data_IF_880960247723
#
_entry.id   IF_880960247723
#
_cell.length_a   1.000
_cell.length_b   1.000
_cell.length_c   1.000
_cell.angle_alpha   90.00
_cell.angle_beta   90.00
_cell.angle_gamma   90.00
#
_symmetry.space_group_name_H-M   'P 1'
#
loop_
_entity.id
_entity.type
_entity.pdbx_description
1 polymer ?
#
# COMPACT_ATOMS: atom_id res chain seq x y z
N UNK A 1 -7.26 -5.52 -21.11
CA UNK A 1 -8.01 -5.46 -20.10
C UNK A 1 -9.22 -6.15 -20.48
N UNK A 2 -9.83 -7.01 -19.76
CA UNK A 2 -11.22 -7.77 -19.14
C UNK A 2 -11.63 -6.52 -18.29
N UNK A 3 -13.04 -5.87 -18.37
CA UNK A 3 -14.04 -4.95 -17.65
C UNK A 3 -14.62 -6.12 -16.34
N UNK A 4 -13.95 -6.19 -15.57
CA UNK A 4 -14.88 -6.70 -14.31
C UNK A 4 -13.89 -5.41 -12.85
N UNK A 5 -15.13 -6.51 -11.72
CA UNK A 5 -15.13 -6.36 -10.14
C UNK A 5 -13.94 -5.42 -10.01
N UNK A 6 -12.56 -6.10 -10.83
CA UNK A 6 -10.84 -6.18 -10.32
C UNK A 6 -10.38 -4.96 -11.08
N UNK A 7 -11.02 -4.01 -11.87
CA UNK A 7 -10.73 -3.04 -12.69
C UNK A 7 -11.04 -1.76 -11.39
N UNK A 8 -12.35 -2.30 -10.30
CA UNK A 8 -12.89 -1.13 -9.45
C UNK A 8 -11.79 -0.88 -8.29
N UNK A 9 -11.21 -2.45 -8.17
CA UNK A 9 -10.54 -2.57 -7.13
C UNK A 9 -9.45 -1.74 -7.44
N UNK A 10 -8.63 -2.12 -8.18
CA UNK A 10 -7.42 -1.05 -8.94
C UNK A 10 -7.38 -0.01 -8.68
N UNK A 11 -8.98 0.51 -9.31
CA UNK A 11 -8.85 2.27 -9.71
C UNK A 11 -8.81 2.53 -7.37
N UNK A 12 -9.70 1.57 -6.73
CA UNK A 12 -10.01 1.98 -5.47
C UNK A 12 -8.10 1.95 -5.30
N UNK A 13 -7.55 1.14 -5.05
CA UNK A 13 -6.13 1.34 -4.55
C UNK A 13 -5.15 2.50 -5.10
N UNK A 14 -5.20 3.00 -5.98
CA UNK A 14 -4.93 3.92 -6.79
C UNK A 14 -4.88 5.14 -6.07
N UNK A 15 -6.77 5.46 -6.08
CA UNK A 15 -7.07 6.28 -4.81
C UNK A 15 -6.85 6.51 -3.39
N UNK A 16 -6.36 5.08 -3.15
CA UNK A 16 -6.29 5.42 -1.78
C UNK A 16 -4.75 5.79 -1.60
N UNK A 17 -4.04 5.36 -2.30
CA UNK A 17 -2.62 5.86 -2.15
C UNK A 17 -2.78 7.30 -2.41
N UNK A 18 -3.45 7.74 -4.11
CA UNK A 18 -3.21 9.02 -4.09
C UNK A 18 -4.01 9.84 -2.61
N UNK A 19 -4.65 9.34 -2.14
CA UNK A 19 -5.07 9.55 -0.38
C UNK A 19 -3.94 10.16 0.52
N UNK A 20 -3.68 9.29 0.75
CA UNK A 20 -2.39 8.84 1.63
C UNK A 20 -1.20 9.86 0.76
N UNK A 21 -1.14 9.80 -0.26
CA UNK A 21 0.20 10.47 -0.53
C UNK A 21 0.39 12.31 -0.54
N UNK A 22 -0.93 12.79 -0.77
CA UNK A 22 -1.62 14.25 -0.99
C UNK A 22 -1.30 14.24 -2.40
N UNK A 23 -0.85 13.59 -3.22
CA UNK A 23 -0.63 13.27 -4.87
C UNK A 23 -0.78 12.44 -5.80
N UNK A 24 -1.28 12.13 -6.93
CA UNK A 24 -1.34 11.16 -8.01
C UNK A 24 0.09 10.23 -8.19
N UNK A 25 -0.23 9.17 -7.61
CA UNK A 25 0.87 7.48 -7.10
C UNK A 25 1.54 7.28 -8.71
N UNK A 26 1.09 7.66 -9.22
CA UNK A 26 1.81 7.03 -10.66
C UNK A 26 3.10 6.55 -11.13
N UNK A 27 3.67 7.69 -10.22
CA UNK A 27 5.35 7.13 -10.99
C UNK A 27 5.83 6.44 -9.66
N UNK A 28 5.38 6.48 -8.48
CA UNK A 28 5.59 5.24 -7.41
C UNK A 28 5.16 3.91 -8.04
N UNK A 29 3.35 4.07 -8.35
CA UNK A 29 3.31 2.92 -9.18
C UNK A 29 4.25 1.85 -10.36
N UNK A 30 5.07 3.06 -10.93
CA UNK A 30 5.44 2.65 -12.37
C UNK A 30 6.84 1.91 -11.82
N UNK A 31 7.57 2.87 -10.66
CA UNK A 31 8.52 2.56 -10.11
C UNK A 31 8.53 0.82 -10.01
N UNK A 32 7.55 0.50 -9.07
CA UNK A 32 7.04 -0.54 -8.74
C UNK A 32 6.97 -1.83 -9.50
N UNK A 33 6.35 -1.33 -10.36
CA UNK A 33 6.31 -2.06 -11.70
C UNK A 33 7.18 -2.69 -12.16
N UNK A 34 8.59 -1.91 -12.39
CA UNK A 34 9.33 -1.97 -12.93
C UNK A 34 10.36 -3.16 -12.20
N UNK A 35 10.54 -2.76 -10.85
CA UNK A 35 11.08 -3.66 -9.68
C UNK A 35 10.78 -4.71 -9.27
N UNK A 36 9.60 -5.22 -10.16
CA UNK A 36 9.36 -6.85 -9.69
C UNK A 36 10.20 -7.71 -11.12
N UNK A 37 10.69 -7.12 -12.11
CA UNK A 37 11.05 -7.83 -13.45
C UNK A 37 12.58 -7.52 -13.31
N UNK A 38 13.68 -7.14 -11.94
CA UNK A 38 15.09 -7.57 -12.71
C UNK A 38 15.66 -7.38 -11.20
N UNK A 39 16.17 -8.73 -11.10
CA UNK A 39 16.91 -9.30 -10.11
C UNK A 39 18.24 -8.42 -9.16
N UNK A 40 17.89 -7.26 -9.01
CA UNK A 40 19.11 -6.46 -8.58
C UNK A 40 18.37 -5.78 -6.94
N UNK A 41 19.02 -5.60 -6.11
CA UNK A 41 19.01 -4.97 -4.74
C UNK A 41 17.65 -3.77 -4.82
N UNK A 42 16.82 -4.05 -4.41
CA UNK A 42 15.68 -2.76 -4.77
C UNK A 42 16.25 -1.54 -4.06
N UNK A 43 16.13 -0.58 -4.72
CA UNK A 43 16.41 1.11 -4.01
C UNK A 43 15.31 0.91 -3.37
N UNK A 44 14.06 0.86 -3.86
CA UNK A 44 12.69 1.11 -3.25
C UNK A 44 12.75 0.36 -1.99
N UNK A 45 13.68 -0.51 -1.51
CA UNK A 45 13.56 -1.37 0.01
C UNK A 45 14.43 -0.18 0.76
N UNK A 46 14.71 1.02 0.24
CA UNK A 46 15.19 1.60 1.16
C UNK A 46 14.40 3.11 1.53
N UNK A 47 13.34 3.24 0.62
CA UNK A 47 12.44 4.33 0.86
C UNK A 47 11.88 4.24 2.28
N UNK A 48 11.24 5.20 2.56
CA UNK A 48 11.06 5.40 4.02
C UNK A 48 8.79 5.75 3.56
N UNK A 49 8.25 5.32 4.45
CA UNK A 49 7.13 5.28 3.85
C UNK A 49 6.63 6.89 4.38
N UNK A 50 7.17 7.38 5.85
CA UNK A 50 7.48 8.58 5.86
C UNK A 50 7.14 9.63 4.74
N UNK A 51 8.05 9.34 4.21
CA UNK A 51 9.09 9.96 2.95
C UNK A 51 7.71 10.13 1.66
N UNK A 52 7.15 9.25 1.20
CA UNK A 52 5.65 8.87 0.65
C UNK A 52 4.40 9.62 0.74
N UNK A 53 4.10 9.36 2.51
CA UNK A 53 2.69 10.04 2.57
C UNK A 53 2.72 11.83 2.42
N UNK A 54 1.70 12.14 2.78
CA UNK A 54 1.61 13.35 2.73
C UNK A 54 2.51 14.13 3.73
N UNK A 55 3.71 14.74 2.85
CA UNK A 55 4.36 15.57 4.33
C UNK A 55 3.91 16.77 4.56
N UNK A 56 2.93 17.45 4.18
CA UNK A 56 2.32 18.69 4.57
C UNK A 56 1.72 18.06 6.07
N UNK A 57 1.37 17.08 6.19
CA UNK A 57 0.41 16.30 7.43
C UNK A 57 1.41 16.25 8.19
N UNK A 58 1.03 16.48 9.46
CA UNK A 58 2.68 15.70 10.76
C UNK A 58 2.35 14.35 10.66
N UNK A 59 3.99 13.77 11.00
CA UNK A 59 4.07 12.54 11.29
C UNK A 59 2.58 11.76 11.71
N UNK A 60 2.22 11.07 10.96
CA UNK A 60 1.29 9.82 12.05
C UNK A 60 1.97 9.80 13.74
N UNK A 61 1.06 9.55 14.70
CA UNK A 61 1.73 8.53 15.60
C UNK A 61 0.40 7.79 16.39
N UNK A 62 0.67 6.41 17.10
CA UNK A 62 0.38 5.94 18.03
C UNK A 62 -0.66 4.96 17.36
N UNK A 63 -2.28 4.89 16.92
CA UNK A 63 -3.12 4.48 16.62
C UNK A 63 -3.34 4.87 14.88
N UNK A 64 -2.80 6.09 14.47
CA UNK A 64 -3.21 6.59 12.80
C UNK A 64 -1.77 6.21 12.24
N UNK A 65 -1.05 5.62 12.89
CA UNK A 65 0.93 5.10 12.37
C UNK A 65 0.07 3.88 11.75
N UNK A 66 -0.13 2.99 12.80
CA UNK A 66 -0.80 1.85 12.43
C UNK A 66 -1.77 1.80 11.57
N UNK A 67 -3.00 2.77 11.18
CA UNK A 67 -4.06 2.46 10.39
C UNK A 67 -3.58 2.83 9.04
N UNK A 68 -2.36 3.77 9.20
CA UNK A 68 -1.53 4.36 7.67
C UNK A 68 -1.16 3.16 7.10
N UNK A 69 -0.09 2.69 8.02
CA UNK A 69 0.61 1.29 7.52
C UNK A 69 -0.65 0.32 6.97
N UNK A 70 -1.32 -0.23 7.99
CA UNK A 70 -2.44 -1.43 7.39
C UNK A 70 -3.03 -0.78 5.80
N UNK A 71 -3.43 0.83 5.82
CA UNK A 71 -3.96 1.08 4.61
C UNK A 71 -3.01 1.16 3.35
N UNK A 72 -2.09 1.45 3.54
CA UNK A 72 -0.73 1.65 2.23
C UNK A 72 -0.94 -0.09 1.94
N UNK A 73 -0.85 -1.36 3.22
CA UNK A 73 -0.85 -2.62 2.54
C UNK A 73 -1.53 -3.33 1.89
N UNK A 74 -3.20 -2.51 2.18
CA UNK A 74 -4.39 -3.08 1.55
C UNK A 74 -4.60 -2.14 0.47
N UNK A 75 -3.81 -1.12 -0.05
CA UNK A 75 -3.67 -0.23 -0.97
C UNK A 75 -2.71 -0.95 -1.96
N UNK A 76 -1.65 -1.54 -1.61
CA UNK A 76 -0.65 -2.43 -2.45
C UNK A 76 -1.20 -3.61 -2.83
N UNK A 77 -2.38 -4.19 -2.22
CA UNK A 77 -2.96 -5.64 -2.27
C UNK A 77 -3.71 -5.08 -3.50
N UNK A 78 -4.60 -4.10 -3.29
CA UNK A 78 -5.67 -3.99 -4.40
C UNK A 78 -5.45 -3.07 -6.15
N UNK A 79 -3.50 -2.75 -6.01
CA UNK A 79 -2.38 -2.60 -6.90
C UNK A 79 -2.35 -3.48 -7.77
N UNK A 80 -2.34 -4.99 -7.50
CA UNK A 80 -1.41 -6.16 -7.72
C UNK A 80 -1.92 -5.74 -9.69
N UNK A 81 -0.81 -6.29 -9.97
CA UNK A 81 -1.01 -6.63 -11.55
C UNK A 81 -1.38 -7.58 -11.66
N UNK A 82 -1.91 -8.45 -11.29
CA UNK A 82 -2.67 -9.63 -11.21
C UNK A 82 -3.91 -9.52 -10.69
N UNK A 83 -4.95 -9.37 -11.27
CA UNK A 83 -6.78 -9.38 -11.03
C UNK A 83 -7.16 -10.05 -10.22
N UNK A 84 -6.57 -11.63 -10.05
CA UNK A 84 -6.96 -12.76 -9.02
C UNK A 84 -6.64 -12.49 -8.02
N UNK A 85 -5.31 -11.78 -7.82
CA UNK A 85 -4.61 -11.66 -6.25
C UNK A 85 -4.71 -10.72 -5.72
N UNK A 86 -5.68 -9.67 -6.54
CA UNK A 86 -6.55 -8.80 -5.33
C UNK A 86 -7.38 -9.07 -4.53
N UNK A 87 -7.61 -8.63 -3.64
CA UNK A 87 -9.22 -8.45 -2.75
C UNK A 87 -10.15 -8.49 -3.69
N UNK A 88 -11.10 -8.96 -2.56
CA UNK A 88 -12.88 -8.49 -2.75
C UNK A 88 -12.69 -7.31 -2.10
N UNK A 89 -14.06 -6.26 -2.83
CA UNK A 89 -14.50 -5.28 -2.40
C UNK A 89 -14.93 -5.74 -0.72
N UNK A 90 -15.50 -6.72 -0.68
CA UNK A 90 -15.99 -7.24 0.68
C UNK A 90 -14.61 -7.29 2.02
N UNK A 91 -13.81 -7.98 1.15
CA UNK A 91 -12.16 -8.25 1.98
C UNK A 91 -11.69 -6.92 2.59
N UNK A 92 -12.03 -5.82 1.52
CA UNK A 92 -11.44 -4.23 1.71
C UNK A 92 -12.09 -3.82 2.86
N UNK A 93 -13.33 -3.95 2.54
CA UNK A 93 -14.67 -3.36 3.89
C UNK A 93 -14.38 -3.64 5.55
N UNK A 94 -14.13 -4.97 5.32
CA UNK A 94 -13.65 -6.04 6.34
C UNK A 94 -12.85 -5.61 6.86
N UNK A 95 -11.28 -5.38 6.02
CA UNK A 95 -10.04 -4.93 5.96
C UNK A 95 -9.64 -3.08 7.40
N UNK A 96 -10.62 -2.43 6.36
CA UNK A 96 -11.06 -1.32 6.98
C UNK A 96 -11.50 -0.90 7.72
N UNK A 97 -12.26 -2.26 8.46
CA UNK A 97 -13.24 -2.18 9.61
C UNK A 97 -12.68 -2.56 10.85
N UNK A 98 -11.90 -3.26 10.56
CA UNK A 98 -10.98 -3.82 12.23
C UNK A 98 -9.66 -3.17 12.53
N UNK A 99 -9.12 -3.27 13.45
CA UNK A 99 -8.17 -2.11 14.41
C UNK A 99 -7.24 -3.02 13.61
N UNK A 100 -6.27 -2.10 13.36
CA UNK A 100 -5.06 -2.06 12.73
C UNK A 100 -3.53 -2.93 13.92
N UNK A 101 -2.84 -3.86 12.98
CA UNK A 101 -2.13 -4.44 14.13
C UNK A 101 -1.38 -3.34 14.86
N UNK A 102 -0.55 -3.97 16.04
CA UNK A 102 0.61 -3.38 16.55
C UNK A 102 1.82 -2.86 15.47
N UNK A 103 2.41 -1.72 15.33
CA UNK A 103 4.01 -1.98 14.28
C UNK A 103 4.66 -2.93 15.08
N UNK A 104 5.92 -3.40 14.22
CA UNK A 104 7.27 -4.03 15.08
C UNK A 104 8.05 -3.01 14.91
N UNK A 105 7.90 -1.69 14.45
CA UNK A 105 8.68 -0.35 14.20
C UNK A 105 8.15 0.45 14.64
N UNK A 106 8.78 1.79 15.29
CA UNK A 106 8.49 2.94 14.89
C UNK A 106 8.64 3.48 13.34
N UNK A 107 6.87 4.00 13.51
CA UNK A 107 6.87 5.00 11.59
C UNK A 107 7.82 5.18 10.75
N UNK A 108 8.77 6.49 11.38
CA UNK A 108 9.39 7.07 10.71
C UNK A 108 11.29 6.21 9.98
N UNK A 109 10.74 4.71 10.68
CA UNK A 109 11.98 3.83 9.81
C UNK A 109 11.38 2.77 9.27
N UNK A 110 9.78 2.72 8.99
CA UNK A 110 8.74 1.58 8.06
C UNK A 110 9.33 1.98 6.63
N UNK A 111 10.32 0.86 5.93
CA UNK A 111 10.16 0.86 4.84
C UNK A 111 9.08 0.69 3.68
N UNK A 112 8.86 1.08 2.85
CA UNK A 112 7.91 1.07 1.36
C UNK A 112 8.12 -0.60 1.41
N UNK A 113 8.75 -1.19 1.48
CA UNK A 113 8.92 -2.94 0.66
C UNK A 113 8.68 -3.60 1.66
N UNK A 114 8.46 -3.00 3.07
CA UNK A 114 8.47 -3.61 4.13
C UNK A 114 6.63 -3.51 3.67
N UNK A 115 6.23 -3.04 3.73
CA UNK A 115 4.76 -2.84 3.69
C UNK A 115 4.10 -3.02 1.96
N UNK A 116 4.94 -3.00 0.95
CA UNK A 116 4.53 -3.96 -0.31
C UNK A 116 4.51 -5.20 -0.42
N UNK A 117 5.27 -6.47 -0.03
CA UNK A 117 5.76 -7.72 0.49
C UNK A 117 4.51 -8.28 0.78
N UNK A 118 4.12 -9.15 -0.15
CA UNK A 118 2.85 -10.00 -0.62
C UNK A 118 2.45 -11.05 0.73
N UNK A 119 2.92 -10.49 1.68
CA UNK A 119 2.08 -11.30 2.86
C UNK A 119 1.15 -11.32 3.49
N UNK A 120 0.09 -11.99 3.71
CA UNK A 120 -0.98 -11.99 4.43
C UNK A 120 -2.34 -11.42 4.18
N UNK A 121 -3.10 -12.27 3.36
CA UNK A 121 -4.43 -12.78 3.73
C UNK A 121 -4.98 -13.41 4.66
N UNK A 122 -4.33 -14.02 5.26
CA UNK A 122 -4.70 -15.59 5.92
C UNK A 122 -4.75 -14.67 6.92
N UNK A 123 -5.84 -14.88 7.93
CA UNK A 123 -6.65 -15.55 9.24
C UNK A 123 -7.88 -15.57 8.90
#
# INVERSE_FOLDING_TARGET
>A
MKVDERCDIYSFGVLTMEILMGRHPGDLISCLSSSTSTSVPNDNQQILLKDVIDQRLPPPVRQVAKDVVSTTRLAFACLNGNPRLRPTMEQVAQALSHQSLPLPNPFSIIKLGEVWDHGVCSA
#
